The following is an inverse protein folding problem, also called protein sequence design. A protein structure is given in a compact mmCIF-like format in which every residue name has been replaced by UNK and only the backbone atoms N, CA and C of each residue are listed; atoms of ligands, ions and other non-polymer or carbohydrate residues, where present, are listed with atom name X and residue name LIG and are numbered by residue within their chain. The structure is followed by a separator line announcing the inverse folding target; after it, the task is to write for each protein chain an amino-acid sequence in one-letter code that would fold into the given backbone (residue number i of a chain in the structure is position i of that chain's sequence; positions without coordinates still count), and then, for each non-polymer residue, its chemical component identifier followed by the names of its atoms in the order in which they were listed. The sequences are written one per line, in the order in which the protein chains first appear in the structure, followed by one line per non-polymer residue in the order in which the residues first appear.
data_IF_522498130913
#
_entry.id   IF_522498130913
#
_cell.length_a   1.000
_cell.length_b   1.000
_cell.length_c   1.000
_cell.angle_alpha   90.00
_cell.angle_beta   90.00
_cell.angle_gamma   90.00
#
_symmetry.space_group_name_H-M   'P 1'
#
loop_
_entity.id
_entity.type
_entity.pdbx_description
1 polymer ?
#
# COMPACT_ATOMS: atom_id res chain seq x y z
N UNK A 1 17.76 -11.84 10.97
CA UNK A 1 17.26 -10.44 11.04
C UNK A 1 17.77 -10.00 9.78
N UNK A 2 16.48 -9.59 9.14
CA UNK A 2 16.51 -8.86 7.86
C UNK A 2 17.24 -7.43 7.72
N UNK A 3 18.24 -6.95 6.44
CA UNK A 3 18.32 -5.73 6.83
C UNK A 3 17.53 -4.63 6.80
N UNK A 4 18.01 -3.20 7.85
CA UNK A 4 16.86 -2.06 7.51
C UNK A 4 17.46 -1.64 6.24
N UNK A 5 16.65 -1.44 5.35
CA UNK A 5 16.63 -0.31 3.94
C UNK A 5 16.74 1.37 4.64
N UNK A 6 17.66 1.69 4.13
CA UNK A 6 18.31 3.18 4.25
C UNK A 6 17.35 4.17 3.22
N UNK A 7 16.77 5.16 4.26
CA UNK A 7 15.96 5.46 3.69
C UNK A 7 16.58 7.01 4.06
N UNK A 8 17.29 7.43 3.84
CA UNK A 8 18.20 8.20 3.46
C UNK A 8 18.77 8.28 2.06
N UNK A 9 19.20 6.99 1.40
CA UNK A 9 19.90 6.62 0.21
C UNK A 9 19.03 7.75 -1.00
N UNK A 10 19.65 7.98 -1.41
CA UNK A 10 19.37 8.77 -3.09
C UNK A 10 18.14 8.21 -3.57
N UNK A 11 17.12 8.65 -4.07
CA UNK A 11 15.60 7.41 -4.31
C UNK A 11 16.19 7.28 -6.08
N UNK A 12 16.30 6.03 -6.70
CA UNK A 12 16.74 5.17 -7.57
C UNK A 12 15.02 5.47 -8.24
N UNK A 13 15.29 6.20 -9.73
CA UNK A 13 13.83 5.96 -10.39
C UNK A 13 13.98 4.69 -11.61
N UNK A 14 12.99 4.33 -10.93
CA UNK A 14 12.45 2.64 -11.70
C UNK A 14 11.67 3.29 -13.09
N UNK A 15 10.11 3.08 -12.94
CA UNK A 15 9.14 3.59 -13.65
C UNK A 15 9.16 5.47 -13.40
N UNK A 16 8.89 6.04 -14.68
CA UNK A 16 8.34 6.83 -14.53
C UNK A 16 7.51 8.03 -15.67
N UNK A 17 6.63 8.43 -14.91
CA UNK A 17 5.06 9.02 -16.20
C UNK A 17 4.86 8.03 -16.73
N UNK A 18 4.60 6.72 -16.65
CA UNK A 18 3.92 5.85 -16.95
C UNK A 18 2.63 6.02 -17.48
N UNK A 19 2.00 5.73 -18.95
CA UNK A 19 0.78 5.83 -19.45
C UNK A 19 -0.06 5.94 -18.29
N UNK A 20 -1.40 6.21 -18.31
CA UNK A 20 -2.72 6.04 -17.30
C UNK A 20 -3.13 4.52 -17.02
N UNK A 21 -3.36 4.28 -16.10
CA UNK A 21 -4.07 2.75 -15.91
C UNK A 21 -4.76 3.10 -16.26
N UNK A 22 -5.87 1.68 -15.47
CA UNK A 22 -6.96 1.51 -16.35
C UNK A 22 -8.27 2.73 -15.60
N UNK A 23 -8.62 2.76 -14.93
CA UNK A 23 -9.01 4.31 -14.28
C UNK A 23 -8.43 5.46 -14.60
N UNK A 24 -8.86 6.91 -14.86
CA UNK A 24 -7.97 8.05 -14.73
C UNK A 24 -7.63 8.34 -13.38
N UNK A 25 -7.85 8.27 -12.71
CA UNK A 25 -7.62 8.67 -11.37
C UNK A 25 -6.01 8.19 -10.50
N UNK A 26 -5.44 8.67 -9.50
CA UNK A 26 -4.07 8.36 -9.23
C UNK A 26 -4.16 6.62 -8.82
N UNK A 27 -3.09 6.39 -8.56
CA UNK A 27 -2.51 5.17 -7.85
C UNK A 27 -3.03 5.32 -6.38
N UNK A 28 -3.30 4.31 -5.75
CA UNK A 28 -3.61 3.88 -4.14
C UNK A 28 -2.46 2.88 -3.05
N UNK A 29 -2.49 2.33 -4.21
CA UNK A 29 -1.10 1.07 -3.91
C UNK A 29 -0.86 0.41 -4.79
N UNK A 30 0.44 -0.51 -4.31
CA UNK A 30 0.87 -1.66 -5.09
C UNK A 30 1.25 -2.34 -4.81
N UNK A 31 1.67 -4.02 -5.14
CA UNK A 31 2.38 -4.79 -4.81
C UNK A 31 3.19 -5.66 -6.02
N UNK A 32 4.41 -6.49 -5.54
CA UNK A 32 5.23 -7.63 -6.60
C UNK A 32 4.78 -8.61 -6.59
N UNK A 33 3.85 -9.52 -7.72
CA UNK A 33 4.43 -10.71 -7.64
C UNK A 33 6.42 -10.83 -8.79
N UNK A 34 6.79 -11.16 -7.66
CA UNK A 34 7.90 -11.25 -7.86
C UNK A 34 8.36 -12.58 -8.99
N UNK A 35 8.02 -13.97 -8.42
CA UNK A 35 7.49 -15.30 -9.06
C UNK A 35 7.05 -14.91 -10.77
N UNK A 36 6.13 -14.14 -10.82
CA UNK A 36 5.64 -14.46 -11.97
C UNK A 36 5.82 -12.84 -12.74
N UNK A 37 7.17 -12.06 -12.18
CA UNK A 37 7.00 -10.55 -12.54
C UNK A 37 6.08 -10.09 -13.24
N UNK A 38 4.87 -9.83 -11.86
CA UNK A 38 4.04 -8.70 -12.20
C UNK A 38 4.10 -7.71 -11.28
N UNK A 39 3.29 -6.54 -11.38
CA UNK A 39 3.11 -5.41 -10.70
C UNK A 39 1.44 -5.55 -10.76
N UNK A 40 1.30 -5.66 -9.32
CA UNK A 40 -0.18 -4.89 -9.10
C UNK A 40 -0.59 -3.80 -8.71
N UNK A 41 -1.66 -3.25 -9.10
CA UNK A 41 -1.77 -1.56 -8.84
C UNK A 41 -3.26 -1.36 -8.38
N UNK A 42 -3.77 -0.68 -7.31
CA UNK A 42 -5.11 -0.42 -7.01
C UNK A 42 -5.01 1.21 -7.37
N UNK A 43 -6.63 1.40 -8.01
CA UNK A 43 -6.94 2.67 -7.61
C UNK A 43 -8.40 2.93 -7.24
N UNK A 44 -8.81 3.76 -6.68
CA UNK A 44 -10.50 4.50 -7.11
C UNK A 44 -10.80 4.45 -8.01
N UNK A 45 -11.90 3.72 -8.51
CA UNK A 45 -12.80 3.85 -9.77
C UNK A 45 -13.48 5.25 -9.33
N UNK A 46 -14.12 6.21 -10.89
CA UNK A 46 -14.58 7.40 -10.59
C UNK A 46 -15.89 7.16 -10.31
N UNK A 47 -16.02 8.35 -9.19
CA UNK A 47 -17.33 8.50 -8.42
C UNK A 47 -17.42 6.65 -7.42
N UNK A 48 -15.99 6.17 -7.15
CA UNK A 48 -16.20 4.82 -6.27
C UNK A 48 -15.37 5.21 -4.46
N UNK A 49 -15.18 6.47 -4.54
CA UNK A 49 -14.67 6.83 -3.13
C UNK A 49 -15.66 6.13 -1.92
N UNK A 50 -16.81 6.90 -2.21
CA UNK A 50 -17.84 6.74 -0.86
C UNK A 50 -18.02 4.99 -0.68
N UNK A 51 -18.37 4.22 -2.10
CA UNK A 51 -18.59 2.91 -2.15
C UNK A 51 -17.43 2.34 -1.60
N UNK A 52 -16.30 2.18 -1.85
CA UNK A 52 -15.28 1.71 -1.73
C UNK A 52 -14.58 1.08 -3.13
N UNK A 53 -15.17 1.38 -3.94
CA UNK A 53 -15.32 0.73 -5.55
C UNK A 53 -13.58 1.24 -6.08
N UNK A 54 -13.00 -0.25 -6.51
CA UNK A 54 -11.52 0.08 -6.68
C UNK A 54 -11.60 -1.00 -7.85
N UNK A 55 -10.25 -0.54 -8.62
CA UNK A 55 -9.96 -1.10 -9.91
C UNK A 55 -9.03 -1.59 -9.76
N UNK A 56 -8.37 -2.63 -9.56
CA UNK A 56 -7.08 -3.93 -9.61
C UNK A 56 -6.74 -4.09 -11.14
N UNK A 57 -5.16 -3.45 -11.35
CA UNK A 57 -4.68 -3.43 -12.56
C UNK A 57 -3.59 -4.44 -12.71
N UNK A 58 -3.15 -5.66 -13.63
CA UNK A 58 -2.24 -6.08 -13.45
C UNK A 58 -1.04 -5.57 -14.92
N UNK A 59 0.09 -5.38 -14.33
CA UNK A 59 1.32 -5.18 -15.12
C UNK A 59 2.27 -5.81 -15.37
N UNK A 60 3.43 -5.68 -16.19
CA UNK A 60 4.48 -6.31 -16.03
C UNK A 60 5.54 -5.35 -15.60
N UNK A 61 6.98 -5.78 -14.95
CA UNK A 61 7.80 -4.82 -14.26
C UNK A 61 8.05 -3.75 -15.32
N UNK A 62 7.56 -3.48 -16.40
CA UNK A 62 8.26 -2.30 -17.25
C UNK A 62 6.94 -0.90 -16.95
N UNK A 63 5.93 -1.90 -16.20
CA UNK A 63 4.56 -0.94 -16.33
C UNK A 63 3.44 -0.85 -17.77
N UNK A 64 4.12 -2.12 -18.19
CA UNK A 64 2.83 -2.45 -19.65
C UNK A 64 1.28 -2.94 -18.86
N UNK A 65 0.46 -2.34 -19.17
CA UNK A 65 -0.93 -2.90 -18.69
C UNK A 65 -1.52 -4.60 -19.55
N UNK A 66 -1.38 -5.46 -18.04
CA UNK A 66 -2.00 -6.76 -19.02
C UNK A 66 -2.69 -7.10 -18.59
N UNK A 67 -3.90 -6.12 -17.85
CA UNK A 67 -5.29 -6.41 -17.75
C UNK A 67 -5.49 -6.03 -16.61
N UNK A 68 -6.98 -5.57 -16.02
CA UNK A 68 -7.78 -5.23 -14.83
C UNK A 68 -8.79 -6.33 -14.37
N UNK A 69 -9.07 -5.92 -13.06
CA UNK A 69 -10.64 -6.55 -12.51
C UNK A 69 -11.02 -4.95 -11.54
N UNK A 70 -12.22 -5.24 -11.41
CA UNK A 70 -13.15 -4.28 -10.00
C UNK A 70 -13.69 -5.08 -9.24
N UNK A 71 -13.49 -4.35 -7.65
CA UNK A 71 -13.46 -4.61 -6.74
C UNK A 71 -14.47 -3.83 -5.92
N UNK A 72 -15.50 -4.23 -5.95
CA UNK A 72 -17.03 -3.40 -5.64
C UNK A 72 -17.26 -3.27 -4.40
N UNK A 73 -17.19 -2.47 -3.39
CA UNK A 73 -17.49 -2.25 -2.04
C UNK A 73 -16.28 -2.84 -1.31
N UNK A 74 -15.11 -2.79 -1.56
CA UNK A 74 -13.92 -3.27 -0.96
C UNK A 74 -13.15 -2.07 -0.02
N UNK A 75 -13.00 -1.36 -0.29
CA UNK A 75 -12.75 -0.02 0.32
C UNK A 75 -11.51 1.12 -0.39
N UNK A 76 -10.78 1.63 -0.05
CA UNK A 76 -10.28 3.00 -0.14
C UNK A 76 -8.66 2.15 -1.26
N UNK A 77 -8.57 1.05 -0.84
CA UNK A 77 -7.27 0.43 -1.36
C UNK A 77 -5.88 1.11 -0.91
N UNK A 78 -5.94 1.79 -0.33
CA UNK A 78 -4.22 2.11 0.56
C UNK A 78 -2.84 1.72 1.11
N UNK A 79 -3.80 0.12 1.21
CA UNK A 79 -2.44 -0.85 1.09
C UNK A 79 -3.19 -2.31 0.15
N UNK A 80 -1.86 -3.22 0.18
CA UNK A 80 -2.00 -4.43 -0.76
C UNK A 80 -1.01 -5.15 -0.69
N UNK A 81 -1.11 -6.53 -0.46
CA UNK A 81 -0.02 -7.75 -0.54
C UNK A 81 0.13 -9.03 -1.58
N UNK A 82 1.01 -9.65 -2.02
CA UNK A 82 0.47 -10.44 -3.18
C UNK A 82 1.52 -11.88 -1.94
N UNK A 83 0.90 -12.95 -1.88
CA UNK A 83 0.78 -14.03 -1.24
C UNK A 83 0.79 -15.48 -2.47
N UNK A 84 2.02 -16.42 -2.30
CA UNK A 84 1.59 -17.36 -2.85
C UNK A 84 1.94 -18.62 -1.79
N UNK A 85 0.80 -19.48 -1.95
CA UNK A 85 0.81 -20.77 -1.93
C UNK A 85 1.72 -21.87 -1.90
N UNK A 86 2.34 -22.58 -1.04
CA UNK A 86 3.19 -23.75 -1.80
C UNK A 86 2.70 -24.25 -2.90
N UNK A 87 1.69 -24.38 -3.52
CA UNK A 87 1.33 -25.21 -4.94
C UNK A 87 0.81 -24.29 -5.75
N UNK A 88 1.46 -23.25 -6.02
CA UNK A 88 1.97 -22.39 -6.58
C UNK A 88 0.51 -21.04 -6.51
N UNK A 89 -0.58 -21.34 -5.99
CA UNK A 89 -1.68 -20.08 -6.21
C UNK A 89 -1.27 -19.04 -5.28
N UNK A 90 -0.94 -17.66 -6.74
CA UNK A 90 -1.40 -16.45 -6.39
C UNK A 90 -2.44 -15.71 -5.70
N UNK A 91 -2.42 -15.75 -4.44
CA UNK A 91 -3.27 -14.22 -3.70
C UNK A 91 -3.18 -12.75 -3.76
N UNK A 92 -3.94 -12.01 -3.75
CA UNK A 92 -3.90 -11.03 -3.82
C UNK A 92 -4.34 -9.86 -2.72
N UNK A 93 -4.12 -9.87 -1.17
CA UNK A 93 -4.63 -9.38 -0.36
C UNK A 93 -4.80 -7.24 -0.36
N UNK A 94 -6.16 -7.66 0.51
CA UNK A 94 -6.48 -6.04 0.54
C UNK A 94 -7.79 -5.67 1.21
N UNK A 95 -8.19 -4.67 1.39
CA UNK A 95 -9.38 -4.56 2.61
C UNK A 95 -10.69 -4.90 1.80
N UNK A 96 -11.93 -5.09 2.50
CA UNK A 96 -12.80 -5.41 1.96
C UNK A 96 -14.22 -4.94 3.08
N UNK A 97 -15.48 -4.91 2.85
CA UNK A 97 -16.59 -4.75 3.53
C UNK A 97 -16.29 -3.02 3.51
N UNK A 98 -16.27 -2.45 2.69
CA UNK A 98 -16.36 -0.89 3.01
C UNK A 98 -18.04 0.28 3.62
N UNK A 99 -17.00 0.75 4.09
CA UNK A 99 -18.83 1.99 4.57
C UNK A 99 -17.51 3.12 4.86
N UNK A 100 -18.23 4.03 4.30
CA UNK A 100 -17.66 5.42 3.77
C UNK A 100 -16.38 5.31 3.49
N UNK A 101 -16.12 4.78 2.44
CA UNK A 101 -14.84 4.15 1.53
C UNK A 101 -13.96 3.98 2.39
N UNK A 102 -13.90 3.01 3.42
CA UNK A 102 -13.15 2.04 4.02
C UNK A 102 -13.28 0.52 4.37
N UNK A 103 -12.66 0.03 4.36
CA UNK A 103 -12.69 -1.46 4.49
C UNK A 103 -12.81 -1.64 6.15
N UNK A 104 -13.46 -2.67 6.46
CA UNK A 104 -13.95 -3.24 7.54
C UNK A 104 -13.21 -4.63 7.77
N UNK A 105 -12.89 -5.02 6.63
CA UNK A 105 -12.31 -6.43 6.60
C UNK A 105 -11.30 -6.47 5.93
N UNK A 106 -10.67 -7.45 6.03
CA UNK A 106 -9.71 -7.98 4.78
C UNK A 106 -10.15 -8.94 4.31
N UNK A 107 -9.57 -9.23 3.00
CA UNK A 107 -9.98 -10.76 2.17
C UNK A 107 -8.67 -10.78 1.49
N UNK A 108 -8.48 -11.98 0.70
CA UNK A 108 -7.72 -12.66 0.05
C UNK A 108 -8.39 -12.95 -1.70
N UNK A 109 -8.09 -12.77 -2.65
CA UNK A 109 -8.90 -13.16 -3.90
C UNK A 109 -7.74 -13.82 -5.25
N UNK A 110 -7.97 -14.19 -6.16
CA UNK A 110 -7.07 -14.33 -7.23
C UNK A 110 -7.83 -13.34 -8.10
N UNK A 111 -6.65 -13.05 -9.03
CA UNK A 111 -7.05 -12.06 -10.12
C UNK A 111 -7.67 -12.55 -11.43
N UNK A 112 -8.06 -12.20 -12.01
CA UNK A 112 -8.96 -12.67 -13.05
C UNK A 112 -9.13 -11.66 -13.83
N UNK A 113 -8.45 -11.31 -15.00
CA UNK A 113 -9.02 -10.26 -16.37
C UNK A 113 -10.56 -10.38 -16.49
N UNK A 114 -10.83 -8.68 -16.22
CA UNK A 114 -12.18 -8.18 -16.90
C UNK A 114 -13.17 -8.86 -15.56
N UNK A 115 -13.14 -9.30 -14.72
CA UNK A 115 -13.71 -9.99 -13.86
C UNK A 115 -14.01 -8.49 -12.67
N UNK A 116 -15.90 -8.84 -12.45
CA UNK A 116 -15.97 -8.10 -10.82
C UNK A 116 -15.98 -8.83 -9.96
N UNK A 117 -15.57 -8.46 -8.98
CA UNK A 117 -15.48 -8.99 -7.44
C UNK A 117 -16.42 -8.03 -6.31
N UNK A 118 -17.27 -8.71 -5.69
CA UNK A 118 -17.93 -8.07 -4.53
C UNK A 118 -17.57 -8.73 -3.54
N UNK A 119 -18.23 -8.17 -2.17
CA UNK A 119 -17.91 -8.91 -1.04
C UNK A 119 -18.56 -10.44 -0.60
N UNK A 120 -19.57 -10.82 -1.60
CA UNK A 120 -19.93 -12.08 -1.89
C UNK A 120 -19.27 -13.37 -2.66
N UNK A 121 -18.47 -12.51 -3.47
CA UNK A 121 -17.42 -13.57 -3.99
C UNK A 121 -15.74 -13.94 -2.90
N UNK A 122 -15.82 -13.28 -1.95
CA UNK A 122 -14.60 -13.61 -1.19
C UNK A 122 -14.78 -13.91 0.44
N UNK A 123 -13.84 -14.75 0.62
CA UNK A 123 -14.23 -14.91 1.91
C UNK A 123 -13.37 -13.34 2.65
N UNK A 124 -14.33 -12.77 3.48
CA UNK A 124 -13.69 -11.46 4.31
C UNK A 124 -13.60 -12.27 5.67
N UNK A 125 -12.34 -11.06 5.95
CA UNK A 125 -12.08 -11.43 7.53
C UNK A 125 -12.22 -10.25 8.53
N UNK A 126 -12.51 -10.34 10.10
CA UNK A 126 -12.60 -9.13 10.74
C UNK A 126 -11.77 -9.34 11.93
N UNK A 127 -10.30 -9.44 11.76
CA UNK A 127 -9.34 -9.84 12.57
C UNK A 127 -9.43 -9.21 13.88
N UNK A 128 -9.89 -7.81 13.70
CA UNK A 128 -10.06 -6.73 14.95
C UNK A 128 -11.41 -5.85 15.19
N UNK A 129 -12.02 -6.83 16.48
CA UNK A 129 -13.44 -6.59 16.59
C UNK A 129 -13.45 -5.04 16.44
N UNK A 130 -14.39 -4.20 15.95
CA UNK A 130 -14.77 -2.54 15.86
C UNK A 130 -13.63 -2.31 14.69
N UNK A 131 -13.06 -2.69 14.37
CA UNK A 131 -11.87 -1.62 13.58
C UNK A 131 -12.42 -1.15 12.35
N UNK A 132 -11.92 -0.19 11.35
CA UNK A 132 -12.24 0.74 10.34
C UNK A 132 -10.91 0.75 9.91
N UNK A 133 -10.81 0.93 8.53
CA UNK A 133 -9.88 1.75 7.54
C UNK A 133 -8.74 0.39 7.85
N UNK A 134 -9.11 -0.68 7.63
CA UNK A 134 -8.36 -2.30 7.87
C UNK A 134 -7.47 -2.49 6.57
N UNK A 135 -6.26 -1.85 6.48
CA UNK A 135 -5.24 -2.03 5.40
C UNK A 135 -4.46 -3.47 5.43
N UNK A 136 -4.13 -4.17 4.62
CA UNK A 136 -3.06 -4.82 4.89
C UNK A 136 -1.65 -4.84 4.34
N UNK A 137 -0.82 -5.12 4.66
CA UNK A 137 0.01 -5.66 3.66
C UNK A 137 0.83 -7.19 3.82
N UNK A 138 1.81 -7.35 3.26
CA UNK A 138 2.45 -8.87 3.26
C UNK A 138 3.81 -8.73 3.13
N UNK A 139 4.43 -9.41 3.97
CA UNK A 139 6.12 -9.71 4.12
C UNK A 139 6.22 -11.17 3.98
N UNK A 140 6.30 -11.40 2.01
CA UNK A 140 6.82 -13.05 1.94
C UNK A 140 7.96 -13.61 2.51
N UNK A 141 8.61 -12.76 2.45
CA UNK A 141 9.86 -12.76 3.47
C UNK A 141 10.42 -13.56 4.66
N UNK A 142 9.23 -13.11 5.15
CA UNK A 142 8.85 -13.67 6.83
C UNK A 142 7.86 -14.20 6.89
N UNK A 143 7.04 -14.66 5.99
CA UNK A 143 5.78 -15.37 5.98
C UNK A 143 4.48 -14.63 6.92
N UNK A 144 4.94 -13.33 6.80
CA UNK A 144 3.92 -12.32 7.99
C UNK A 144 3.01 -11.57 7.53
N UNK A 145 2.27 -11.41 7.84
CA UNK A 145 0.86 -10.08 7.38
C UNK A 145 1.11 -8.97 8.74
N UNK A 146 0.89 -8.03 8.26
CA UNK A 146 0.66 -6.58 9.22
C UNK A 146 -0.07 -6.12 8.65
N UNK A 147 -1.52 -5.66 9.34
CA UNK A 147 -2.59 -4.85 9.35
C UNK A 147 -2.85 -3.42 9.84
N UNK A 148 -2.58 -2.06 9.23
CA UNK A 148 -3.23 -1.35 9.72
C UNK A 148 -4.70 -1.23 9.89
N UNK A 149 -4.79 -0.61 11.35
CA UNK A 149 -6.25 -0.71 11.38
C UNK A 149 -6.65 1.03 12.60
N UNK A 150 -8.03 1.38 12.43
CA UNK A 150 -8.38 1.75 13.43
C UNK A 150 -9.32 1.88 14.60
N UNK A 151 -9.25 1.87 15.34
CA UNK A 151 -10.38 2.24 16.76
C UNK A 151 -11.38 3.23 16.56
N UNK A 152 -12.31 3.40 16.97
CA UNK A 152 -13.58 4.74 17.27
C UNK A 152 -12.47 5.41 18.22
N UNK A 153 -12.06 7.10 17.84
CA UNK A 153 -11.57 7.80 18.59
C UNK A 153 -9.63 7.34 19.25
N UNK A 154 -9.43 6.88 18.61
CA UNK A 154 -7.97 6.11 18.61
C UNK A 154 -7.09 6.66 17.22
N UNK A 155 -5.70 6.60 18.00
CA UNK A 155 -4.45 6.89 16.94
C UNK A 155 -4.68 5.19 16.56
N UNK A 156 -4.41 5.35 14.92
CA UNK A 156 -4.16 4.26 14.00
C UNK A 156 -3.24 3.13 14.79
N UNK A 157 -3.18 1.48 14.77
CA UNK A 157 -2.28 1.38 14.84
C UNK A 157 -1.96 0.11 13.91
N UNK A 158 -0.95 -0.71 14.56
CA UNK A 158 -0.36 -1.96 13.63
C UNK A 158 -0.50 -3.15 14.44
N UNK A 159 -1.06 -4.09 13.62
CA UNK A 159 -0.73 -5.67 14.47
C UNK A 159 -0.29 -6.52 13.08
N UNK A 160 0.48 -7.41 13.53
CA UNK A 160 1.48 -7.95 12.56
C UNK A 160 1.18 -9.42 13.26
N UNK A 161 0.98 -10.77 11.93
CA UNK A 161 0.52 -12.11 12.68
C UNK A 161 1.40 -12.81 11.62
N UNK A 162 1.81 -14.03 12.02
CA UNK A 162 2.42 -15.09 11.03
C UNK A 162 0.78 -15.34 9.66
N UNK A 163 1.72 -15.38 9.02
CA UNK A 163 0.55 -15.57 8.02
C UNK A 163 -0.17 -16.75 7.58
N UNK A 164 0.29 -17.80 8.16
CA UNK A 164 -0.70 -19.26 7.99
C UNK A 164 -1.65 -19.54 9.15
N UNK A 165 -0.91 -18.52 10.48
CA UNK A 165 -2.14 -18.61 11.81
C UNK A 165 -3.11 -17.35 11.03
N UNK A 166 -2.78 -16.31 10.31
CA UNK A 166 -4.11 -15.44 9.64
C UNK A 166 -4.68 -16.22 9.04
N UNK A 167 -4.18 -16.89 8.03
CA UNK A 167 -4.74 -17.12 6.77
C UNK A 167 -6.11 -18.44 7.50
N UNK A 168 -5.70 -19.39 8.50
CA UNK A 168 -6.59 -19.93 9.30
C UNK A 168 -7.77 -19.56 10.03
N UNK A 169 -7.81 -18.55 10.08
CA UNK A 169 -8.31 -17.42 10.82
C UNK A 169 -7.88 -17.36 12.35
N UNK A 170 -6.97 -17.51 13.04
CA UNK A 170 -6.37 -17.66 14.01
C UNK A 170 -5.79 -15.69 14.27
N UNK A 171 -6.81 -15.60 14.99
CA UNK A 171 -6.13 -13.94 15.12
C UNK A 171 -6.12 -13.97 16.84
N UNK A 172 -5.94 -14.55 17.39
CA UNK A 172 -5.84 -14.32 19.02
C UNK A 172 -4.59 -13.94 19.74
N UNK A 173 -3.64 -14.29 18.71
CA UNK A 173 -2.29 -14.23 19.00
C UNK A 173 -1.63 -13.86 17.98
N UNK A 174 -1.52 -12.25 18.34
CA UNK A 174 -0.29 -11.40 16.90
C UNK A 174 0.90 -11.42 17.85
N UNK A 175 1.99 -10.73 16.68
CA UNK A 175 3.21 -10.97 16.96
C UNK A 175 3.53 -9.79 17.11
N UNK A 176 3.03 -8.46 17.25
CA UNK A 176 3.23 -7.83 17.62
C UNK A 176 1.59 -6.61 17.59
N UNK A 177 1.61 -5.53 18.72
CA UNK A 177 0.68 -4.40 18.56
C UNK A 177 0.85 -3.45 18.98
N UNK A 178 0.81 -2.24 18.09
CA UNK A 178 1.65 -0.99 18.22
C UNK A 178 1.12 0.07 17.81
N UNK A 179 1.31 1.51 18.86
CA UNK A 179 0.39 2.52 17.55
C UNK A 179 1.13 3.01 16.80
N UNK A 180 0.83 3.88 15.64
CA UNK A 180 1.12 3.96 14.78
C UNK A 180 1.82 5.20 14.99
N UNK A 181 3.02 5.54 14.40
CA UNK A 181 3.78 6.61 15.25
C UNK A 181 4.73 7.43 14.07
N UNK A 182 4.96 8.72 14.16
CA UNK A 182 6.60 9.09 13.38
C UNK A 182 6.51 8.92 12.12
N UNK A 183 4.94 8.77 11.34
CA UNK A 183 4.67 8.56 10.03
C UNK A 183 5.42 10.24 9.23
N UNK A 184 5.10 11.09 9.95
CA UNK A 184 5.43 12.34 9.54
C UNK A 184 5.55 13.34 10.54
N UNK A 185 6.76 14.77 9.97
CA UNK A 185 6.56 15.18 11.24
C UNK A 185 5.31 16.55 11.95
N UNK A 186 4.74 16.84 10.76
CA UNK A 186 3.46 17.27 10.96
C UNK A 186 2.33 15.99 10.85
N UNK A 187 1.57 15.50 12.28
CA UNK A 187 0.96 14.63 12.30
C UNK A 187 -0.33 14.96 11.50
N UNK A 188 -0.93 16.09 11.07
CA UNK A 188 -1.97 16.59 10.40
C UNK A 188 -1.50 15.75 8.28
N UNK A 189 -0.38 15.47 8.43
CA UNK A 189 -0.15 15.30 6.57
C UNK A 189 -0.78 13.90 6.55
N UNK A 190 -1.24 13.69 5.11
CA UNK A 190 -1.76 12.76 4.92
C UNK A 190 -0.90 11.09 4.85
N UNK A 191 -1.72 10.08 5.29
CA UNK A 191 -0.73 8.44 4.83
C UNK A 191 -1.47 8.24 4.38
N UNK A 192 -0.16 7.65 3.42
CA UNK A 192 -0.12 7.59 2.30
C UNK A 192 0.07 5.80 1.86
N UNK A 193 0.78 5.18 2.68
CA UNK A 193 0.52 3.83 2.42
C UNK A 193 2.03 3.17 3.02
N UNK A 194 1.84 2.01 3.76
CA UNK A 194 2.97 0.95 3.75
C UNK A 194 3.52 0.02 4.20
N UNK A 195 4.29 -0.49 4.14
CA UNK A 195 5.19 -1.54 3.48
C UNK A 195 5.60 -2.45 5.27
N UNK A 196 5.82 -4.31 5.12
CA UNK A 196 6.93 -4.65 5.79
C UNK A 196 7.78 -5.86 5.53
N UNK A 197 8.93 -5.19 5.75
CA UNK A 197 9.90 -6.29 6.02
C UNK A 197 10.71 -6.32 6.81
N UNK A 198 11.04 -7.93 7.28
CA UNK A 198 11.63 -8.44 8.43
C UNK A 198 11.05 -7.80 9.69
N UNK A 199 11.76 -7.19 10.47
CA UNK A 199 11.30 -6.85 11.65
C UNK A 199 11.38 -5.34 11.67
N UNK A 200 10.99 -4.83 10.16
CA UNK A 200 10.76 -3.46 9.95
C UNK A 200 9.40 -2.85 9.41
N UNK A 201 8.53 -1.88 9.60
CA UNK A 201 7.69 -1.11 9.49
C UNK A 201 8.15 0.05 8.51
N UNK A 202 7.82 0.21 7.14
CA UNK A 202 8.50 1.36 6.58
C UNK A 202 6.47 2.18 6.13
N UNK A 203 6.59 3.41 6.84
CA UNK A 203 5.58 4.16 6.66
C UNK A 203 5.74 5.27 5.35
N UNK A 204 4.38 5.48 4.97
CA UNK A 204 4.92 6.74 3.66
C UNK A 204 3.70 8.05 4.26
N UNK A 205 3.87 9.07 4.32
CA UNK A 205 3.10 10.10 4.27
C UNK A 205 3.77 11.14 3.60
N UNK A 206 2.44 12.61 3.23
CA UNK A 206 2.58 13.77 2.39
C UNK A 206 1.44 14.07 1.51
N UNK A 207 1.53 15.11 0.96
CA UNK A 207 0.43 15.54 0.59
C UNK A 207 0.71 15.27 -0.88
N UNK A 208 -0.18 15.90 -1.75
CA UNK A 208 0.03 16.19 -3.17
C UNK A 208 0.45 17.51 -3.07
N UNK A 209 1.58 17.66 -4.27
CA UNK A 209 1.65 19.31 -4.65
C UNK A 209 0.63 20.15 -4.72
N UNK A 210 0.46 20.76 -4.27
CA UNK A 210 -0.48 22.30 -3.84
C UNK A 210 0.12 24.03 -4.18
N UNK A 211 -0.66 24.69 -5.23
CA UNK A 211 0.25 25.75 -5.35
C UNK A 211 0.33 26.87 -4.27
N UNK A 212 -0.45 26.38 -3.08
CA UNK A 212 -0.46 27.38 -1.98
C UNK A 212 0.06 26.38 -0.68
N UNK A 213 0.01 24.97 -0.57
CA UNK A 213 0.61 24.32 0.97
C UNK A 213 1.95 23.72 0.84
N UNK A 214 2.03 23.37 -0.88
CA UNK A 214 3.24 22.41 -0.77
C UNK A 214 3.59 22.59 -2.44
N UNK A 215 4.04 23.85 -2.11
CA UNK A 215 4.63 24.25 -4.01
C UNK A 215 5.79 23.10 -4.53
N UNK A 216 6.00 22.95 -5.98
CA UNK A 216 6.60 22.51 -6.43
C UNK A 216 8.20 23.01 -6.16
N UNK A 217 8.55 24.16 -6.18
CA UNK A 217 9.51 24.81 -5.72
C UNK A 217 10.12 24.30 -4.07
N UNK A 218 9.52 23.79 -3.65
CA UNK A 218 9.78 23.42 -2.21
C UNK A 218 10.05 22.24 -2.24
N UNK A 219 9.53 21.08 -3.62
CA UNK A 219 10.12 19.75 -3.32
C UNK A 219 9.21 18.82 -2.82
N UNK A 220 8.24 19.20 -2.05
CA UNK A 220 7.26 18.35 -1.11
C UNK A 220 7.48 18.12 -0.13
N UNK A 221 6.31 17.84 0.60
CA UNK A 221 6.39 17.61 2.15
C UNK A 221 6.53 15.38 2.24
N UNK A 222 6.67 14.80 1.42
CA UNK A 222 6.93 13.81 1.26
C UNK A 222 7.85 12.89 2.40
N UNK A 223 7.71 12.22 3.66
CA UNK A 223 8.38 11.67 4.28
C UNK A 223 8.02 9.88 4.21
N UNK A 224 9.46 9.24 4.24
CA UNK A 224 9.54 7.73 4.36
C UNK A 224 10.07 7.94 6.06
N UNK A 225 9.68 6.78 6.60
CA UNK A 225 9.47 6.36 7.83
C UNK A 225 9.62 5.01 8.29
N UNK A 226 10.40 4.75 9.19
CA UNK A 226 10.56 3.16 9.95
C UNK A 226 10.75 2.86 11.29
N UNK A 227 9.74 1.96 11.43
CA UNK A 227 9.34 1.51 12.71
C UNK A 227 9.91 0.31 13.01
N UNK A 228 10.32 -0.23 14.12
CA UNK A 228 10.96 -1.87 14.61
C UNK A 228 9.13 -2.01 15.42
N UNK A 229 8.93 -3.64 14.85
CA UNK A 229 7.43 -4.01 14.48
C UNK A 229 7.49 -4.65 16.10
N UNK A 230 8.60 -5.13 17.02
CA UNK A 230 9.07 -5.11 18.39
C UNK A 230 8.11 -4.21 19.29
N UNK A 231 8.81 -2.99 19.25
CA UNK A 231 8.74 -2.57 20.21
C UNK A 231 8.07 -1.19 19.68
N UNK A 232 7.96 -0.65 18.02
CA UNK A 232 6.91 0.08 17.97
C UNK A 232 7.74 1.79 17.95
N UNK A 233 9.21 1.42 18.39
CA UNK A 233 10.13 2.36 18.32
C UNK A 233 9.99 3.27 16.38
N UNK A 234 10.23 4.73 16.45
CA UNK A 234 10.52 5.16 15.17
C UNK A 234 11.91 5.38 15.18
N UNK A 235 12.94 4.21 13.99
CA UNK A 235 13.60 4.23 14.06
C UNK A 235 14.77 5.13 12.98
N UNK A 236 14.09 5.70 11.85
CA UNK A 236 14.05 6.75 11.06
C UNK A 236 12.77 7.27 10.72
N UNK A 237 13.52 8.88 10.27
CA UNK A 237 12.26 9.39 9.67
C UNK A 237 12.93 10.20 8.28
N UNK A 238 12.80 10.08 7.26
CA UNK A 238 13.90 11.15 6.34
C UNK A 238 12.19 11.79 5.31
N UNK A 239 12.43 13.39 5.25
CA UNK A 239 12.14 13.56 3.84
C UNK A 239 12.67 12.99 2.56
N UNK A 240 11.86 12.90 1.93
CA UNK A 240 12.35 12.24 0.44
C UNK A 240 12.13 13.56 -1.02
N UNK A 241 12.90 13.29 -1.52
CA UNK A 241 12.24 14.25 -2.81
C UNK A 241 12.38 13.60 -4.32
N UNK A 242 12.05 12.01 -3.92
CA UNK A 242 12.13 11.42 -5.12
C UNK A 242 11.42 11.79 -5.98
N UNK A 243 11.47 12.41 -7.16
CA UNK A 243 11.04 12.41 -8.59
C UNK A 243 9.95 14.41 -8.08
N UNK A 244 10.76 15.07 -7.32
CA UNK A 244 10.35 16.23 -7.25
C UNK A 244 9.78 16.83 -8.55
N UNK A 245 11.03 16.78 -9.81
CA UNK A 245 10.32 17.31 -10.83
C UNK A 245 9.13 16.67 -11.83
N UNK A 246 7.98 16.54 -11.07
CA UNK A 246 6.97 16.03 -11.80
C UNK A 246 5.55 17.32 -11.11
N UNK A 247 5.11 17.49 -12.58
CA UNK A 247 4.29 18.49 -12.73
C UNK A 247 3.02 18.97 -11.38
N UNK A 248 2.46 17.38 -11.19
CA UNK A 248 1.68 16.73 -10.41
C UNK A 248 2.64 15.74 -9.59
N UNK A 249 2.80 15.61 -7.84
CA UNK A 249 3.49 15.03 -7.59
C UNK A 249 2.32 14.31 -5.51
N UNK A 250 1.66 13.41 -5.55
CA UNK A 250 1.28 12.79 -4.56
C UNK A 250 1.72 11.14 -4.77
N UNK A 251 2.70 11.18 -2.76
CA UNK A 251 2.70 9.92 -3.06
C UNK A 251 1.58 8.88 -2.82
N UNK A 252 2.02 7.91 -3.01
CA UNK A 252 0.48 6.35 -3.33
C UNK A 252 1.19 5.53 -2.70
N UNK A 253 1.28 4.82 -2.20
CA UNK A 253 1.82 3.33 -1.93
C UNK A 253 3.30 3.36 -1.42
N UNK A 254 3.42 1.91 -0.59
CA UNK A 254 4.65 1.53 -0.64
C UNK A 254 4.39 -0.06 -0.94
N UNK A 255 5.95 0.05 -1.40
CA UNK A 255 5.59 -1.70 -1.16
C UNK A 255 7.64 -2.34 -1.27
N UNK A 256 7.88 -3.65 -0.69
CA UNK A 256 9.60 -4.09 -0.45
C UNK A 256 9.00 -5.08 -2.00
N UNK A 257 10.39 -5.05 -2.31
CA UNK A 257 10.81 -5.97 -3.82
C UNK A 257 11.79 -6.92 -3.05
N UNK A 258 12.21 -8.11 -3.05
CA UNK A 258 12.99 -8.89 -2.10
C UNK A 258 14.12 -9.89 -2.98
N UNK A 259 13.46 -9.35 -4.59
CA UNK A 259 14.58 -10.39 -5.28
C UNK A 259 15.59 -9.48 -5.50
N UNK A 260 17.16 -10.20 -4.85
CA UNK A 260 18.08 -9.72 -5.10
C UNK A 260 18.22 -9.04 -3.60
N UNK A 261 19.20 -7.88 -3.34
CA UNK A 261 19.19 -7.05 -1.81
C UNK A 261 17.32 -6.30 -2.20
N UNK A 262 17.10 -6.41 -1.15
CA UNK A 262 15.48 -6.04 -0.55
C UNK A 262 15.82 -4.15 -0.99
N UNK A 263 14.60 -3.49 -1.71
CA UNK A 263 14.28 -2.44 -1.95
C UNK A 263 12.93 -1.98 -1.63
N UNK A 264 12.98 -0.54 -0.96
CA UNK A 264 11.52 -0.11 -0.69
C UNK A 264 10.98 0.71 -2.00
N UNK A 265 10.03 0.47 -2.52
CA UNK A 265 9.40 1.13 -3.69
C UNK A 265 8.34 2.03 -3.28
N UNK A 266 8.65 3.61 -4.06
CA UNK A 266 7.69 4.62 -3.64
C UNK A 266 6.95 4.77 -4.89
N UNK A 267 5.25 4.77 -4.86
CA UNK A 267 4.59 5.18 -6.03
C UNK A 267 4.23 6.68 -5.76
N UNK A 268 4.39 7.41 -6.98
CA UNK A 268 3.99 8.68 -7.16
C UNK A 268 2.60 8.39 -8.42
N UNK A 269 2.35 9.66 -8.27
CA UNK A 269 1.12 9.93 -9.01
C UNK A 269 1.69 11.35 -9.58
N UNK A 270 1.29 11.91 -11.14
CA UNK A 270 1.84 12.48 -11.98
C UNK A 270 0.71 13.16 -13.14
N UNK A 271 0.64 14.33 -13.84
CA UNK A 271 0.13 14.84 -14.90
C UNK A 271 -1.47 15.50 -13.72
N UNK A 272 -1.99 15.94 -15.15
CA UNK A 272 -3.60 16.09 -14.44
C UNK A 272 -4.87 15.52 -14.27
N UNK A 273 -5.59 16.30 -13.46
CA UNK A 273 -6.92 15.32 -13.11
C UNK A 273 -7.38 14.81 -14.28
N UNK A 274 -8.23 13.64 -14.40
CA UNK A 274 -8.61 13.43 -15.63
C UNK A 274 -7.46 12.03 -16.72
N UNK A 275 -6.14 12.31 -16.26
CA UNK A 275 -5.53 11.84 -17.04
C UNK A 275 -3.88 11.50 -16.22
N UNK A 276 -4.18 11.34 -14.82
CA UNK A 276 -3.57 10.92 -13.75
C UNK A 276 -2.10 9.61 -14.49
N UNK A 277 -0.92 9.50 -14.28
CA UNK A 277 0.20 8.79 -14.57
C UNK A 277 0.62 8.66 -13.61
N UNK A 278 1.61 7.55 -13.15
CA UNK A 278 2.22 6.93 -12.27
C UNK A 278 3.65 6.67 -12.35
N UNK A 279 4.69 7.03 -11.53
CA UNK A 279 6.01 7.12 -10.84
C UNK A 279 6.27 6.10 -10.02
N UNK A 280 7.37 5.18 -10.08
CA UNK A 280 7.48 4.20 -8.93
C UNK A 280 9.19 4.49 -9.24
N UNK A 281 9.54 4.62 -8.03
CA UNK A 281 10.83 5.09 -7.30
C UNK A 281 11.31 4.09 -6.25
N UNK A 282 12.98 3.96 -5.96
CA UNK A 282 13.23 3.03 -5.15
C UNK A 282 14.14 3.54 -4.30
N UNK A 283 14.63 3.14 -2.95
CA UNK A 283 14.97 2.84 -1.87
C UNK A 283 16.30 2.36 -2.25
#
# INVERSE_FOLDING_TARGET
MEERIDLAAPAVRWLRQKDTLREPTVLQSFAFDEVHHHLYVLQLTPGGRDAGDLCLNRLDLRGRRLGHMYLRGFGHGVSMGVQHDTDGTVWIWTEADAAGGYGRGVTRFRFAHGATRTGGDVRIRHPVEGSHGNQPTVCPATGRLALRYRLRGSTPRYRVWDMAAFTARDHASPLADFPQTGAHPDPAAPFQGYALHGDHLYQLAGSAYDPRTDRPAGHGDTHLSCLDIRTGELLARHRTEAAYSLDHREPEGLAVRHTGTPRLYLGLASGPEGARRFSIYYK
#
